data_IF_683485928850
#
_entry.id   IF_683485928850
#
_cell.length_a   1.000
_cell.length_b   1.000
_cell.length_c   1.000
_cell.angle_alpha   90.00
_cell.angle_beta   90.00
_cell.angle_gamma   90.00
#
_symmetry.space_group_name_H-M   'P 1'
#
loop_
_entity.id
_entity.type
_entity.pdbx_description
1 polymer ?
#
# COMPACT_ATOMS: atom_id res chain seq x y z
N UNK A 1 -10.40 -32.73 18.80
CA UNK A 1 -9.31 -31.21 18.71
C UNK A 1 -9.67 -30.65 17.63
N UNK A 2 -10.56 -29.28 17.85
CA UNK A 2 -10.58 -28.61 16.63
C UNK A 2 -9.44 -27.97 16.48
N UNK A 3 -9.02 -28.76 14.65
CA UNK A 3 -7.98 -28.24 14.12
C UNK A 3 -7.60 -26.23 14.27
N UNK A 4 -7.24 -26.13 14.80
CA UNK A 4 -7.02 -24.29 14.80
C UNK A 4 -6.23 -23.57 13.89
N UNK A 5 -7.10 -22.67 12.81
CA UNK A 5 -6.36 -22.38 12.07
C UNK A 5 -5.25 -21.75 11.91
N UNK A 6 -4.29 -21.32 11.54
CA UNK A 6 -3.35 -20.83 11.67
C UNK A 6 -2.80 -20.29 10.53
N UNK A 7 -2.20 -18.96 10.55
CA UNK A 7 -1.71 -18.34 9.62
C UNK A 7 -0.89 -18.76 8.18
N UNK A 8 -0.09 -19.51 8.80
CA UNK A 8 0.39 -20.48 7.57
C UNK A 8 -0.49 -21.87 6.91
N UNK A 9 -1.39 -22.43 7.76
CA UNK A 9 -2.21 -22.71 6.75
C UNK A 9 -2.94 -22.54 6.19
N UNK A 10 -3.15 -21.06 5.87
CA UNK A 10 -4.39 -20.28 5.52
C UNK A 10 -3.69 -19.84 3.87
N UNK A 11 -2.45 -18.89 4.23
CA UNK A 11 -1.05 -18.92 2.79
C UNK A 11 -1.09 -20.62 2.09
N UNK A 12 -0.75 -21.23 2.82
CA UNK A 12 -0.36 -22.99 2.13
C UNK A 12 -1.06 -22.86 1.19
N UNK A 13 -2.86 -22.61 1.87
CA UNK A 13 -4.05 -23.26 0.79
C UNK A 13 -4.32 -22.53 0.11
N UNK A 14 -4.08 -21.22 -0.21
CA UNK A 14 -4.18 -20.11 -1.09
C UNK A 14 -3.40 -19.80 -1.97
N UNK A 15 -2.09 -20.48 -1.92
CA UNK A 15 -1.32 -20.82 -2.88
C UNK A 15 -1.65 -21.81 -3.73
N UNK A 16 -1.46 -22.83 -3.08
CA UNK A 16 -2.20 -24.52 -3.39
C UNK A 16 -3.32 -24.45 -4.54
N UNK A 17 -4.24 -23.77 -4.24
CA UNK A 17 -5.78 -22.91 -5.01
C UNK A 17 -5.24 -22.37 -5.48
N UNK A 18 -4.62 -21.43 -5.75
CA UNK A 18 -4.53 -20.20 -6.76
C UNK A 18 -5.49 -19.19 -6.30
N UNK A 19 -5.37 -18.44 -5.75
CA UNK A 19 -5.98 -17.44 -4.73
C UNK A 19 -4.71 -16.53 -5.02
N UNK A 20 -3.84 -16.75 -4.25
CA UNK A 20 -2.37 -15.68 -4.18
C UNK A 20 -1.44 -16.55 -4.20
N UNK A 21 -0.26 -15.97 -5.02
CA UNK A 21 1.08 -16.46 -4.80
C UNK A 21 1.87 -15.11 -5.27
N UNK A 22 3.58 -14.95 -4.75
CA UNK A 22 4.10 -14.21 -5.23
C UNK A 22 4.30 -13.71 -6.51
N UNK A 23 3.75 -12.80 -6.88
CA UNK A 23 4.53 -11.85 -8.07
C UNK A 23 5.75 -12.62 -8.52
N UNK A 24 6.33 -12.76 -9.86
CA UNK A 24 7.67 -13.34 -10.58
C UNK A 24 8.07 -15.04 -9.69
N UNK A 25 7.46 -15.10 -9.27
CA UNK A 25 7.47 -16.76 -8.59
C UNK A 25 8.84 -17.20 -9.09
N UNK A 26 9.06 -17.44 -10.54
CA UNK A 26 9.63 -18.05 -11.41
C UNK A 26 11.43 -17.48 -11.41
N UNK A 27 10.97 -16.14 -10.83
CA UNK A 27 12.32 -15.53 -10.59
C UNK A 27 12.85 -15.37 -9.02
N UNK A 28 12.00 -16.10 -7.71
CA UNK A 28 12.61 -16.03 -6.46
C UNK A 28 11.51 -14.87 -5.99
N UNK A 29 10.68 -14.26 -6.81
CA UNK A 29 9.65 -13.33 -6.14
C UNK A 29 10.23 -12.18 -5.61
N UNK A 30 8.83 -11.35 -6.02
CA UNK A 30 9.46 -9.48 -5.25
C UNK A 30 8.57 -9.57 -4.34
N UNK A 31 9.65 -8.87 -2.99
CA UNK A 31 8.86 -8.78 -1.63
C UNK A 31 7.62 -7.98 -1.73
N UNK A 32 6.75 -8.11 -0.98
CA UNK A 32 5.36 -7.15 -0.89
C UNK A 32 4.44 -7.54 -2.24
N UNK A 33 4.90 -8.10 -2.89
CA UNK A 33 4.11 -8.18 -4.37
C UNK A 33 3.45 -9.59 -4.83
N UNK A 34 2.27 -9.30 -4.98
CA UNK A 34 1.37 -10.55 -5.41
C UNK A 34 0.83 -10.85 -6.05
N UNK A 35 0.56 -11.68 -7.11
CA UNK A 35 -0.18 -12.05 -8.30
C UNK A 35 -1.55 -12.68 -7.71
N UNK A 36 -3.01 -12.20 -8.53
CA UNK A 36 -4.14 -13.40 -7.76
C UNK A 36 -4.33 -14.56 -9.16
N UNK A 37 -4.25 -15.09 -8.74
CA UNK A 37 -4.15 -16.51 -9.49
C UNK A 37 -6.09 -16.35 -9.64
N UNK A 38 -6.27 -17.75 -10.56
CA UNK A 38 -7.82 -17.66 -11.30
C UNK A 38 -8.78 -17.85 -10.18
N UNK A 39 -8.91 -18.17 -8.58
CA UNK A 39 -9.79 -18.33 -7.81
C UNK A 39 -9.61 -16.78 -7.16
N UNK A 40 -8.44 -16.32 -7.09
CA UNK A 40 -8.65 -15.00 -6.43
C UNK A 40 -8.59 -14.04 -6.74
N UNK A 41 -9.20 -13.60 -7.80
CA UNK A 41 -9.60 -12.67 -9.00
C UNK A 41 -10.85 -12.94 -9.13
N UNK A 42 -11.35 -14.18 -8.67
CA UNK A 42 -12.92 -13.94 -8.96
C UNK A 42 -13.50 -13.41 -7.63
N UNK A 43 -12.91 -14.12 -6.45
CA UNK A 43 -13.03 -13.80 -4.92
C UNK A 43 -12.98 -12.48 -4.72
N UNK A 44 -11.99 -11.67 -5.49
CA UNK A 44 -11.68 -10.56 -5.84
C UNK A 44 -12.29 -9.22 -5.83
N UNK A 45 -12.82 -9.62 -7.32
CA UNK A 45 -13.92 -9.26 -7.98
C UNK A 45 -15.74 -9.21 -7.45
N UNK A 46 -16.03 -10.49 -6.86
CA UNK A 46 -17.30 -11.04 -6.11
C UNK A 46 -17.39 -9.66 -4.74
N UNK A 47 -16.15 -9.53 -3.96
CA UNK A 47 -15.52 -8.41 -2.77
C UNK A 47 -15.98 -7.13 -3.24
N UNK A 48 -15.17 -6.66 -4.57
CA UNK A 48 -15.73 -5.37 -5.01
C UNK A 48 -16.70 -5.27 -5.88
N UNK A 49 -17.46 -6.07 -6.34
CA UNK A 49 -18.91 -5.58 -6.84
C UNK A 49 -19.96 -5.61 -5.49
N UNK A 50 -19.70 -6.45 -4.44
CA UNK A 50 -20.72 -6.67 -3.09
C UNK A 50 -20.41 -5.07 -2.66
N UNK A 51 -18.91 -4.43 -2.83
CA UNK A 51 -18.99 -3.31 -1.91
C UNK A 51 -19.44 -1.84 -2.80
N UNK A 52 -19.25 -2.31 -3.76
CA UNK A 52 -20.10 -1.39 -4.61
C UNK A 52 -21.59 -1.42 -5.32
N UNK A 53 -22.19 -2.32 -4.82
CA UNK A 53 -23.39 -2.33 -4.92
C UNK A 53 -24.16 -2.00 -3.20
N UNK A 54 -23.42 -2.18 -2.21
CA UNK A 54 -24.44 -1.52 -0.83
C UNK A 54 -23.52 -0.17 -0.52
N UNK A 55 -22.63 0.52 -1.49
CA UNK A 55 -21.85 1.50 -0.77
C UNK A 55 -22.25 2.44 -1.92
N UNK A 56 -22.80 2.23 -3.24
CA UNK A 56 -22.52 3.17 -4.26
C UNK A 56 -24.48 2.71 -4.61
N UNK A 57 -24.86 1.69 -5.14
CA UNK A 57 -25.64 1.13 -5.80
C UNK A 57 -26.95 1.28 -4.88
N UNK A 58 -27.02 1.46 -3.99
CA UNK A 58 -28.10 0.89 -2.92
C UNK A 58 -28.17 2.57 -2.11
N UNK A 59 -27.54 3.65 -2.37
CA UNK A 59 -27.50 4.77 -1.95
C UNK A 59 -27.41 5.64 -2.91
N UNK A 60 -28.25 6.84 -2.80
CA UNK A 60 -28.41 8.23 -3.14
C UNK A 60 -27.69 9.39 -3.25
N UNK A 61 -26.59 8.93 -1.83
CA UNK A 61 -26.39 10.21 -1.39
C UNK A 61 -24.57 9.91 -1.81
N UNK A 62 -23.99 8.79 -2.37
CA UNK A 62 -22.95 8.54 -2.97
C UNK A 62 -22.84 8.24 -4.59
N UNK A 63 -21.54 8.90 -4.46
CA UNK A 63 -21.14 8.68 -6.01
C UNK A 63 -19.95 7.86 -6.40
N UNK A 64 -19.74 7.19 -7.46
CA UNK A 64 -18.43 6.31 -7.00
C UNK A 64 -17.39 7.47 -8.25
N UNK A 65 -16.25 7.22 -8.35
CA UNK A 65 -15.10 8.09 -8.88
C UNK A 65 -14.04 7.00 -9.11
N UNK A 66 -13.32 7.02 -10.13
CA UNK A 66 -11.95 6.31 -10.37
C UNK A 66 -10.98 7.23 -10.56
N UNK A 67 -10.43 7.63 -10.36
CA UNK A 67 -9.00 8.82 -9.91
C UNK A 67 -8.22 8.22 -10.78
N UNK A 68 -6.89 9.06 -11.67
CA UNK A 68 -6.04 8.31 -11.99
C UNK A 68 -5.06 7.85 -10.88
N UNK A 69 -4.31 7.14 -11.62
CA UNK A 69 -3.23 6.33 -10.38
C UNK A 69 -2.01 7.65 -10.20
N UNK A 70 -1.26 8.19 -11.34
CA UNK A 70 -0.33 8.98 -11.64
C UNK A 70 -1.21 10.62 -11.40
N UNK A 71 -1.41 11.11 -10.36
CA UNK A 71 -1.46 12.66 -10.16
C UNK A 71 -0.65 13.88 -9.98
N UNK A 72 -0.79 14.86 -10.45
CA UNK A 72 0.09 15.96 -10.08
C UNK A 72 0.78 16.01 -9.08
N UNK A 73 2.25 16.15 -9.41
CA UNK A 73 3.50 16.28 -8.16
C UNK A 73 2.75 17.14 -7.17
N UNK A 74 2.26 18.31 -7.03
CA UNK A 74 1.36 19.11 -6.52
C UNK A 74 0.56 18.60 -5.83
N UNK A 75 -0.09 17.68 -6.03
CA UNK A 75 -1.08 17.50 -5.52
C UNK A 75 -0.49 16.49 -3.75
N UNK A 76 0.94 15.88 -4.16
CA UNK A 76 1.81 14.94 -2.74
C UNK A 76 2.31 16.40 -2.07
N UNK A 77 2.55 17.32 -3.18
CA UNK A 77 3.17 18.66 -2.18
C UNK A 77 2.53 19.75 -1.33
N UNK A 78 1.08 19.67 -1.57
CA UNK A 78 0.23 19.93 -0.88
C UNK A 78 -0.27 19.06 0.38
N UNK A 79 -0.50 17.76 -0.12
CA UNK A 79 -1.29 16.99 1.06
C UNK A 79 0.13 16.70 2.24
N UNK A 80 1.37 16.75 1.67
CA UNK A 80 2.54 16.69 3.00
C UNK A 80 3.11 15.13 2.70
N UNK A 81 2.65 14.83 1.68
CA UNK A 81 3.22 13.35 1.24
C UNK A 81 4.81 13.44 0.96
N UNK A 82 5.15 14.14 -0.09
CA UNK A 82 6.83 14.19 -0.37
C UNK A 82 7.33 14.38 0.75
N UNK A 83 6.96 15.35 1.78
CA UNK A 83 7.83 15.55 2.93
C UNK A 83 7.51 14.75 4.08
N UNK A 84 6.56 14.20 4.40
CA UNK A 84 6.22 13.85 5.25
C UNK A 84 6.04 12.47 5.67
N UNK A 85 5.80 11.47 3.95
CA UNK A 85 5.17 10.43 4.55
C UNK A 85 6.43 9.39 4.64
N UNK A 86 7.14 9.65 5.35
CA UNK A 86 8.64 8.88 5.89
C UNK A 86 8.07 7.61 6.98
N UNK A 87 8.76 7.00 7.14
CA UNK A 87 9.24 5.91 7.69
C UNK A 87 11.01 6.18 8.56
N UNK A 88 11.08 6.22 10.07
CA UNK A 88 12.69 6.13 10.47
C UNK A 88 12.70 4.73 10.42
N UNK A 89 13.53 5.10 9.40
CA UNK A 89 14.12 3.18 9.23
C UNK A 89 15.58 3.09 9.85
N UNK A 90 15.65 2.20 11.01
CA UNK A 90 17.42 1.43 11.20
C UNK A 90 17.90 0.00 10.69
N UNK A 91 19.01 0.24 10.05
CA UNK A 91 19.79 -1.23 9.68
C UNK A 91 20.70 -1.98 11.04
N UNK A 92 20.53 -3.01 11.41
CA UNK A 92 21.59 -4.01 12.01
C UNK A 92 22.62 -4.47 10.91
N UNK A 93 23.89 -4.03 11.29
CA UNK A 93 25.08 -4.16 10.64
C UNK A 93 24.93 -5.60 11.53
N UNK A 94 24.93 -6.38 11.76
CA UNK A 94 25.39 -7.36 12.28
C UNK A 94 24.27 -8.29 11.63
N UNK A 95 22.91 -8.64 12.02
CA UNK A 95 21.86 -9.65 11.31
C UNK A 95 21.29 -9.10 9.89
N UNK A 96 21.82 -7.76 9.50
CA UNK A 96 21.49 -6.78 8.16
C UNK A 96 19.84 -7.03 7.94
N UNK A 97 19.45 -7.33 8.92
CA UNK A 97 18.08 -6.54 9.13
C UNK A 97 17.81 -5.01 8.84
N UNK A 98 16.79 -4.64 8.33
CA UNK A 98 15.97 -3.60 8.75
C UNK A 98 14.94 -3.22 9.26
N UNK A 99 14.63 -2.73 10.21
CA UNK A 99 13.59 -2.19 11.06
C UNK A 99 13.22 -0.74 10.93
N UNK A 100 12.05 -0.46 11.60
CA UNK A 100 10.98 1.12 11.77
C UNK A 100 11.92 1.24 13.26
N UNK A 101 11.97 2.68 13.57
CA UNK A 101 12.86 2.96 14.60
C UNK A 101 11.87 3.06 15.38
N UNK A 102 10.50 3.56 14.71
CA UNK A 102 9.52 4.05 15.92
C UNK A 102 8.59 2.30 16.45
N UNK A 103 8.85 1.43 16.04
CA UNK A 103 8.04 0.33 16.34
C UNK A 103 9.90 -0.74 16.60
N UNK A 104 10.96 -0.86 17.22
CA UNK A 104 11.96 -1.41 17.36
C UNK A 104 11.42 -2.16 18.76
N UNK A 105 10.95 -1.62 19.50
CA UNK A 105 10.23 -2.48 21.01
C UNK A 105 9.44 -3.65 20.21
N UNK A 106 8.94 -3.36 19.64
CA UNK A 106 7.79 -4.31 18.85
C UNK A 106 8.20 -5.81 17.97
N UNK A 107 9.10 -4.99 17.32
CA UNK A 107 10.17 -6.24 16.30
C UNK A 107 11.04 -7.07 16.89
N UNK A 108 10.89 -8.12 16.34
CA UNK A 108 11.54 -9.20 17.14
C UNK A 108 13.61 -9.33 15.79
N UNK A 109 14.29 -9.30 17.06
CA UNK A 109 15.60 -9.31 16.66
C UNK A 109 16.02 -10.47 15.29
N UNK A 110 16.40 -10.32 14.27
CA UNK A 110 16.86 -11.18 13.68
C UNK A 110 17.71 -11.83 13.59
N UNK A 111 18.76 -11.78 14.66
CA UNK A 111 19.57 -13.17 15.05
C UNK A 111 19.18 -13.88 16.65
N UNK A 112 18.09 -13.09 17.46
CA UNK A 112 17.43 -13.69 18.66
C UNK A 112 16.49 -13.36 18.68
N UNK A 113 15.09 -14.28 17.83
CA UNK A 113 13.88 -13.36 17.71
C UNK A 113 13.28 -13.47 19.39
N UNK A 114 13.58 -13.99 20.59
CA UNK A 114 13.29 -14.05 21.88
C UNK A 114 13.60 -12.72 22.34
N UNK A 115 14.42 -11.94 21.68
CA UNK A 115 15.18 -10.47 22.08
C UNK A 115 14.16 -9.25 21.04
N UNK A 116 14.48 -8.11 21.34
CA UNK A 116 13.99 -7.07 20.22
C UNK A 116 15.74 -6.54 19.89
N UNK A 117 15.44 -5.85 18.74
CA UNK A 117 16.67 -5.05 18.16
C UNK A 117 17.77 -4.55 19.12
N UNK A 118 18.94 -4.17 19.58
CA UNK A 118 19.33 -3.57 19.97
C UNK A 118 19.60 -3.82 21.39
N UNK A 119 19.08 -5.26 22.12
CA UNK A 119 18.98 -5.34 23.29
C UNK A 119 20.30 -6.64 23.72
N UNK A 120 20.59 -7.16 22.88
CA UNK A 120 21.82 -7.72 22.54
C UNK A 120 22.85 -6.91 21.90
N UNK A 121 23.53 -7.90 23.09
CA UNK A 121 25.71 -6.79 22.38
C UNK A 121 26.27 -6.58 21.46
N UNK A 122 25.44 -7.46 20.44
CA UNK A 122 25.95 -8.19 18.92
C UNK A 122 25.29 -7.14 17.99
N UNK A 123 23.68 -6.50 18.30
CA UNK A 123 23.23 -5.48 17.63
C UNK A 123 23.97 -4.10 17.53
N UNK A 124 24.54 -3.95 16.32
CA UNK A 124 25.21 -2.90 15.75
C UNK A 124 23.58 -2.17 14.94
N UNK A 125 23.40 -0.89 15.55
CA UNK A 125 22.13 -0.40 14.93
C UNK A 125 22.37 0.95 14.08
N UNK A 126 22.14 1.37 12.93
CA UNK A 126 22.09 2.54 12.62
C UNK A 126 21.37 3.56 13.05
N UNK A 127 22.35 4.77 12.89
CA UNK A 127 21.16 6.18 13.15
C UNK A 127 19.99 5.71 12.31
N UNK A 128 19.20 6.20 12.96
CA UNK A 128 17.76 6.46 12.26
C UNK A 128 17.60 7.51 10.92
N UNK A 129 17.04 6.80 9.58
CA UNK A 129 16.82 7.54 8.36
C UNK A 129 15.71 7.40 8.22
N UNK A 130 15.45 8.42 7.31
CA UNK A 130 13.59 8.88 6.81
C UNK A 130 13.67 8.64 5.71
N UNK A 131 12.86 7.18 4.98
CA UNK A 131 12.89 6.59 3.86
C UNK A 131 11.13 7.11 3.54
N UNK A 132 11.56 7.58 2.65
CA UNK A 132 9.74 8.02 1.90
C UNK A 132 9.08 7.62 1.27
N UNK A 133 8.16 6.79 1.40
CA UNK A 133 7.12 5.75 1.45
C UNK A 133 6.39 5.45 -0.28
N UNK A 134 6.84 6.86 -0.72
CA UNK A 134 6.40 7.00 -1.91
C UNK A 134 7.24 6.45 -3.32
N UNK A 135 6.71 5.61 -4.10
CA UNK A 135 6.90 5.77 -5.41
C UNK A 135 7.28 6.52 -6.15
N UNK A 136 8.66 7.28 -6.44
CA UNK A 136 8.64 7.87 -7.59
C UNK A 136 9.18 7.57 -8.72
N UNK A 137 9.09 8.45 -9.49
CA UNK A 137 8.59 7.69 -10.89
C UNK A 137 9.24 8.78 -11.76
N UNK A 138 9.74 9.18 -13.46
CA UNK A 138 9.78 10.48 -14.37
C UNK A 138 8.73 10.04 -15.58
N UNK A 139 7.62 11.31 -15.89
CA UNK A 139 7.23 11.10 -16.90
C UNK A 139 7.72 11.84 -18.19
N UNK A 140 8.04 11.01 -19.56
CA UNK A 140 8.80 11.95 -20.35
C UNK A 140 9.72 11.55 -21.35
N UNK A 141 10.11 11.91 -22.34
CA UNK A 141 10.46 10.82 -23.24
C UNK A 141 12.32 11.11 -23.29
N UNK A 142 12.41 12.09 -22.52
CA UNK A 142 13.88 12.18 -21.83
C UNK A 142 14.08 12.12 -20.76
N UNK A 143 15.07 11.36 -20.04
CA UNK A 143 15.08 11.19 -18.53
C UNK A 143 15.87 12.34 -18.15
N UNK A 144 16.52 13.01 -18.48
CA UNK A 144 17.11 14.44 -17.76
C UNK A 144 16.19 15.91 -17.75
N UNK A 145 14.86 15.68 -18.53
CA UNK A 145 14.37 16.48 -19.12
C UNK A 145 12.51 16.25 -18.30
N UNK A 146 12.77 14.60 -18.20
CA UNK A 146 11.07 14.45 -17.21
C UNK A 146 10.95 14.85 -16.29
N UNK A 147 9.44 15.29 -16.25
CA UNK A 147 8.89 15.95 -14.82
C UNK A 147 8.93 14.92 -13.38
N UNK A 148 9.42 14.83 -12.57
CA UNK A 148 9.10 14.25 -11.38
C UNK A 148 7.62 13.29 -11.42
N UNK A 149 7.04 12.52 -11.19
CA UNK A 149 6.00 11.94 -10.64
C UNK A 149 5.54 10.53 -9.76
N UNK A 150 4.54 10.86 -9.17
CA UNK A 150 4.36 9.41 -8.17
C UNK A 150 3.44 8.58 -8.09
N UNK A 151 3.86 7.59 -7.92
CA UNK A 151 2.41 6.86 -7.66
C UNK A 151 1.70 6.98 -6.42
N UNK A 152 0.23 7.01 -6.54
CA UNK A 152 -0.38 7.18 -5.31
C UNK A 152 -0.21 6.09 -4.24
N UNK A 153 -0.15 6.32 -3.03
CA UNK A 153 0.35 5.82 -2.08
C UNK A 153 -1.36 5.73 -1.45
N UNK A 154 -2.56 6.29 -1.60
CA UNK A 154 -3.59 5.93 -1.26
C UNK A 154 -4.58 6.43 -2.03
N UNK A 155 -5.61 6.68 -2.17
CA UNK A 155 -6.94 7.00 -3.09
C UNK A 155 -7.47 8.36 -2.54
N UNK A 156 -7.32 8.89 -1.41
CA UNK A 156 -7.87 9.47 -0.73
C UNK A 156 -7.77 11.61 -1.49
N UNK A 157 -6.80 11.77 -2.22
CA UNK A 157 -6.18 12.92 -3.05
C UNK A 157 -7.20 12.88 -3.73
N UNK A 158 -7.06 11.59 -4.88
CA UNK A 158 -7.67 12.10 -5.78
C UNK A 158 -9.50 12.14 -5.79
N UNK A 159 -9.90 12.00 -5.01
CA UNK A 159 -11.59 12.32 -4.62
C UNK A 159 -11.21 13.86 -3.94
N UNK A 160 -10.48 13.82 -3.61
CA UNK A 160 -10.13 15.72 -2.77
C UNK A 160 -10.38 16.69 -4.08
N UNK A 161 -9.26 16.21 -5.08
CA UNK A 161 -9.06 17.36 -6.08
C UNK A 161 -10.47 17.02 -6.76
N UNK A 162 -11.10 16.39 -7.14
CA UNK A 162 -12.02 16.24 -7.99
C UNK A 162 -13.69 16.16 -7.48
N UNK A 163 -13.10 16.37 -5.92
CA UNK A 163 -14.56 16.90 -5.26
C UNK A 163 -15.32 18.12 -6.03
N UNK A 164 -15.00 19.35 -6.40
CA UNK A 164 -15.58 20.23 -7.21
C UNK A 164 -15.99 19.37 -8.63
N UNK A 165 -15.18 18.70 -8.95
CA UNK A 165 -15.92 18.43 -10.44
C UNK A 165 -16.75 17.36 -10.46
N UNK A 166 -16.85 16.45 -9.77
CA UNK A 166 -17.89 15.39 -9.42
C UNK A 166 -19.33 16.50 -8.45
N UNK A 167 -19.30 17.19 -8.10
CA UNK A 167 -20.23 17.90 -7.39
C UNK A 167 -21.07 18.77 -8.32
N UNK A 168 -20.03 19.23 -9.18
CA UNK A 168 -20.64 20.04 -10.60
C UNK A 168 -21.68 18.99 -11.96
N UNK A 169 -20.95 18.01 -12.12
CA UNK A 169 -20.99 17.47 -12.98
C UNK A 169 -22.64 16.59 -12.96
N UNK A 170 -22.52 15.52 -11.43
CA UNK A 170 -23.15 15.46 -11.15
C UNK A 170 -24.47 16.33 -10.19
N UNK A 171 -24.12 17.45 -10.68
CA UNK A 171 -25.58 18.32 -9.38
C UNK A 171 -25.52 17.78 -8.46
N UNK A 172 -24.59 17.49 -7.73
CA UNK A 172 -25.19 17.32 -6.54
C UNK A 172 -25.25 18.24 -5.25
N UNK A 173 -26.01 18.34 -4.12
CA UNK A 173 -25.94 19.02 -2.96
C UNK A 173 -25.72 17.89 -1.70
N UNK A 174 -24.72 19.23 -1.10
CA UNK A 174 -24.13 18.65 0.37
C UNK A 174 -25.35 18.18 1.15
N UNK A 175 -25.37 17.08 2.32
CA UNK A 175 -24.03 16.64 2.07
C UNK A 175 -24.07 15.30 1.14
N UNK A 176 -22.77 14.55 0.45
CA UNK A 176 -22.84 13.30 -0.20
C UNK A 176 -21.48 12.94 -0.34
N UNK A 177 -21.33 11.85 -0.96
CA UNK A 177 -20.48 11.21 -0.71
C UNK A 177 -19.57 10.47 -1.76
N UNK A 178 -18.16 10.15 -2.05
CA UNK A 178 -17.30 9.57 -2.92
C UNK A 178 -17.15 8.88 -3.17
N UNK A 179 -17.17 7.55 -3.57
CA UNK A 179 -16.87 6.24 -3.17
C UNK A 179 -15.63 5.64 -4.46
N UNK A 180 -14.69 5.24 -3.88
CA UNK A 180 -13.25 4.77 -4.81
C UNK A 180 -12.81 3.20 -4.65
N UNK A 181 -12.76 2.32 -5.83
CA UNK A 181 -11.75 1.25 -5.36
C UNK A 181 -10.63 1.59 -6.34
N UNK A 182 -9.38 1.53 -5.83
CA UNK A 182 -8.53 0.90 -6.47
C UNK A 182 -7.25 1.10 -5.73
N UNK A 183 -5.72 0.88 -6.67
CA UNK A 183 -4.88 0.49 -5.82
C UNK A 183 -3.86 1.64 -5.95
N UNK A 184 -3.41 1.43 -4.16
CA UNK A 184 -2.29 2.38 -4.04
C UNK A 184 -0.96 1.78 -3.77
N UNK A 185 0.30 2.60 -3.91
CA UNK A 185 1.33 1.66 -4.14
C UNK A 185 2.52 2.56 -3.01
N UNK A 186 2.71 1.59 -2.07
CA UNK A 186 3.90 2.02 -0.93
C UNK A 186 5.45 1.16 -0.96
N UNK A 187 6.17 2.01 -1.28
CA UNK A 187 7.68 1.47 -0.96
C UNK A 187 8.05 1.13 0.13
N UNK A 188 7.80 -0.45 0.65
CA UNK A 188 7.90 -0.97 2.21
C UNK A 188 7.83 -2.58 2.53
#
# INVERSE_FOLDING_TARGET
MSDVVTMDKIVSLARRRGFVFPSSEIYGGLGSSYDYGHYGVLLKENVKARWLEAMVRERDDIVALDSSIILHPAVWEASGHVTGFADPLVDCRFCKRRYRADQIEQAECGSRPSKHPGETDKCDLTEPRQFNLMFKTRIGPVEETGQDAYLRPETAQGIFINFKNVAQIARLKLPFGIAQIGKAFRNE
#
